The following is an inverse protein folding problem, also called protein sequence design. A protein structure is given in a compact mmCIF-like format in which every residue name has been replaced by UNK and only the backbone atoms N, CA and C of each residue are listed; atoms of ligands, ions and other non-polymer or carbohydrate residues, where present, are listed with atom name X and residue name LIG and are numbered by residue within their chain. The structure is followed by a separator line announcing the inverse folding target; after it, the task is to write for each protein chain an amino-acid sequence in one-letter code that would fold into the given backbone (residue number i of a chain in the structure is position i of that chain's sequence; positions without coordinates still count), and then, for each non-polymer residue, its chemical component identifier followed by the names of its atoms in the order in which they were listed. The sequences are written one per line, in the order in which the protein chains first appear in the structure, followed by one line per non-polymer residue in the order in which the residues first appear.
data_IF_562258086999
#
_entry.id   IF_562258086999
#
_cell.length_a   1.000
_cell.length_b   1.000
_cell.length_c   1.000
_cell.angle_alpha   90.00
_cell.angle_beta   90.00
_cell.angle_gamma   90.00
#
_symmetry.space_group_name_H-M   'P 1'
#
loop_
_entity.id
_entity.type
_entity.pdbx_description
1 polymer ?
#
# COMPACT_ATOMS: atom_id res chain seq x y z
N UNK A 1 -12.99 -45.68 -2.68
CA UNK A 1 -12.60 -44.62 -3.72
C UNK A 1 -12.23 -43.07 -2.74
N UNK A 2 -11.09 -42.88 -2.73
CA UNK A 2 -10.77 -41.79 -1.88
C UNK A 2 -10.74 -40.69 -2.98
N UNK A 3 -11.65 -39.25 -3.47
CA UNK A 3 -11.56 -38.70 -4.06
C UNK A 3 -10.44 -38.01 -4.42
N UNK A 4 -9.85 -37.85 -5.59
CA UNK A 4 -8.54 -36.93 -6.10
C UNK A 4 -8.83 -35.63 -5.52
N UNK A 5 -8.10 -35.00 -4.13
CA UNK A 5 -7.77 -33.96 -4.76
C UNK A 5 -7.25 -33.29 -5.32
N UNK A 6 -7.86 -32.40 -6.09
CA UNK A 6 -7.69 -32.14 -7.26
C UNK A 6 -6.21 -30.71 -7.18
N UNK A 7 -5.28 -31.08 -7.50
CA UNK A 7 -3.91 -30.11 -6.83
C UNK A 7 -4.20 -28.95 -7.23
N UNK A 8 -4.39 -27.95 -6.83
CA UNK A 8 -4.66 -26.64 -7.29
C UNK A 8 -2.84 -25.95 -7.69
N UNK A 9 -3.12 -25.43 -8.90
CA UNK A 9 -2.05 -24.54 -9.50
C UNK A 9 -1.74 -23.05 -8.30
N UNK A 10 -0.44 -22.87 -8.37
CA UNK A 10 0.20 -21.62 -7.54
C UNK A 10 -1.28 -20.37 -8.08
N UNK A 11 -1.08 -20.33 -8.96
CA UNK A 11 -1.86 -19.12 -9.54
C UNK A 11 -3.73 -18.98 -9.32
N UNK A 12 -4.07 -20.70 -9.35
CA UNK A 12 -5.19 -20.82 -8.84
C UNK A 12 -5.41 -20.63 -7.34
N UNK A 13 -4.22 -21.01 -6.65
CA UNK A 13 -3.97 -20.91 -5.17
C UNK A 13 -4.36 -19.10 -4.43
N UNK A 14 -3.57 -18.40 -5.47
CA UNK A 14 -3.36 -17.20 -5.04
C UNK A 14 -3.99 -16.59 -5.61
N UNK A 15 -5.29 -16.78 -6.89
CA UNK A 15 -6.19 -16.40 -7.36
C UNK A 15 -7.47 -15.98 -5.98
N UNK A 16 -7.71 -17.05 -5.57
CA UNK A 16 -8.45 -17.85 -4.66
C UNK A 16 -8.23 -17.01 -3.21
N UNK A 17 -7.51 -16.43 -3.23
CA UNK A 17 -6.48 -15.95 -2.19
C UNK A 17 -7.02 -14.45 -2.13
N UNK A 18 -6.46 -14.22 -3.28
CA UNK A 18 -6.85 -12.74 -3.72
C UNK A 18 -8.24 -12.38 -3.45
N UNK A 19 -9.24 -13.24 -3.54
CA UNK A 19 -10.18 -13.21 -3.86
C UNK A 19 -11.09 -12.87 -2.70
N UNK A 20 -10.63 -13.49 -1.76
CA UNK A 20 -10.98 -13.46 -0.44
C UNK A 20 -10.60 -12.61 0.58
N UNK A 21 -9.10 -12.39 0.68
CA UNK A 21 -8.45 -11.27 0.99
C UNK A 21 -9.37 -9.79 0.40
N UNK A 22 -10.01 -9.39 -0.82
CA UNK A 22 -10.48 -8.62 -0.94
C UNK A 22 -11.85 -8.30 -0.33
N UNK A 23 -12.45 -9.56 -0.46
CA UNK A 23 -13.93 -9.73 0.58
C UNK A 23 -14.00 -8.88 1.81
N UNK A 24 -12.48 -9.45 2.52
CA UNK A 24 -12.22 -8.98 3.79
C UNK A 24 -12.01 -7.41 3.67
N UNK A 25 -11.17 -7.26 3.39
CA UNK A 25 -10.74 -5.37 3.12
C UNK A 25 -12.13 -4.57 2.59
N UNK A 26 -12.68 -4.92 1.40
CA UNK A 26 -13.94 -4.51 1.24
C UNK A 26 -14.79 -3.99 2.35
N UNK A 27 -15.35 -5.03 3.16
CA UNK A 27 -15.81 -4.91 3.87
C UNK A 27 -15.27 -4.13 5.63
N UNK A 28 -13.97 -4.09 5.58
CA UNK A 28 -13.08 -3.39 6.57
C UNK A 28 -13.18 -1.49 6.05
N UNK A 29 -12.91 -1.51 4.73
CA UNK A 29 -13.05 0.01 4.19
C UNK A 29 -14.50 0.52 4.29
N UNK A 30 -15.63 0.18 3.77
CA UNK A 30 -16.60 -0.01 4.15
C UNK A 30 -17.28 0.66 5.82
N UNK A 31 -16.51 -0.38 6.56
CA UNK A 31 -17.26 -0.16 8.16
C UNK A 31 -16.09 1.56 8.52
N UNK A 32 -15.12 1.86 7.86
CA UNK A 32 -14.09 2.62 7.55
C UNK A 32 -14.75 3.70 7.34
N UNK A 33 -15.13 3.60 6.45
CA UNK A 33 -16.07 5.03 5.82
C UNK A 33 -17.05 5.56 6.53
N UNK A 34 -17.56 4.34 7.01
CA UNK A 34 -19.11 4.96 7.77
C UNK A 34 -18.42 5.35 9.28
N UNK A 35 -17.00 5.27 9.59
CA UNK A 35 -16.81 6.29 10.68
C UNK A 35 -16.20 7.41 10.66
N UNK A 36 -15.53 7.63 9.15
CA UNK A 36 -14.98 9.02 9.10
C UNK A 36 -16.66 9.78 8.80
N UNK A 37 -17.88 9.42 8.41
CA UNK A 37 -19.14 10.24 8.35
C UNK A 37 -18.93 11.19 8.88
N UNK A 38 -18.64 11.56 9.96
CA UNK A 38 -18.77 12.73 10.73
C UNK A 38 -17.70 13.77 10.36
N UNK A 39 -16.53 13.68 9.56
CA UNK A 39 -15.95 14.77 8.86
C UNK A 39 -15.71 14.75 8.05
N UNK A 40 -15.58 16.26 7.73
CA UNK A 40 -15.91 17.12 6.45
C UNK A 40 -15.28 16.89 5.19
N UNK A 41 -14.56 16.39 5.40
CA UNK A 41 -13.25 15.37 4.21
C UNK A 41 -13.55 14.28 4.21
N UNK A 42 -15.09 13.30 4.25
CA UNK A 42 -15.95 12.27 4.14
C UNK A 42 -16.02 12.12 2.75
N UNK A 43 -16.29 13.35 1.91
CA UNK A 43 -16.87 12.74 0.35
C UNK A 43 -15.58 12.63 -0.44
N UNK A 44 -14.49 13.16 0.10
CA UNK A 44 -13.03 12.98 -1.06
C UNK A 44 -12.45 11.57 -0.20
N UNK A 45 -12.53 11.48 1.09
CA UNK A 45 -12.04 10.03 1.69
C UNK A 45 -12.93 8.84 0.61
N UNK A 46 -14.32 9.06 0.75
CA UNK A 46 -15.29 8.22 -0.33
C UNK A 46 -14.52 7.80 -1.61
N UNK A 47 -14.36 9.38 -2.07
CA UNK A 47 -13.65 9.11 -3.64
C UNK A 47 -12.51 8.80 -3.80
N UNK A 48 -11.47 8.85 -2.85
CA UNK A 48 -10.17 8.28 -3.14
C UNK A 48 -10.57 6.77 -2.70
N UNK A 49 -11.06 6.38 -1.96
CA UNK A 49 -10.75 4.91 -1.73
C UNK A 49 -12.25 3.77 -2.73
N UNK A 50 -12.82 4.52 -2.73
CA UNK A 50 -13.60 3.92 -3.84
C UNK A 50 -13.50 3.66 -5.35
N UNK A 51 -12.50 4.60 -5.82
CA UNK A 51 -11.88 5.13 -7.23
C UNK A 51 -10.98 3.74 -7.90
N UNK A 52 -11.54 2.15 -7.20
CA UNK A 52 -10.56 1.26 -7.88
C UNK A 52 -9.27 0.75 -7.49
N UNK A 53 -8.54 -0.19 -8.20
CA UNK A 53 -7.20 -0.08 -7.80
C UNK A 53 -7.49 -1.84 -7.58
N UNK A 54 -5.93 -1.77 -7.46
CA UNK A 54 -5.16 -3.64 -7.49
C UNK A 54 -5.31 -4.29 -5.95
N UNK A 55 -5.03 -3.22 -4.96
CA UNK A 55 -5.12 -3.52 -3.58
C UNK A 55 -3.93 -5.05 -3.52
N UNK A 56 -2.87 -4.30 -3.82
CA UNK A 56 -1.88 -5.30 -4.06
C UNK A 56 -0.70 -5.09 -2.30
N UNK A 57 -0.34 -3.87 -2.32
CA UNK A 57 -0.19 -3.99 -0.95
C UNK A 57 -0.85 -4.49 0.24
N UNK A 58 -2.61 -4.01 0.49
CA UNK A 58 -2.90 -4.63 1.54
C UNK A 58 -3.05 -6.04 1.40
N UNK A 59 -3.26 -6.64 0.44
CA UNK A 59 -3.31 -8.35 0.39
C UNK A 59 -1.74 -8.51 0.66
N UNK A 60 -0.95 -8.15 0.18
CA UNK A 60 0.64 -8.31 1.04
C UNK A 60 0.90 -8.57 1.89
N UNK A 61 0.75 -7.62 2.60
CA UNK A 61 0.42 -7.31 4.07
C UNK A 61 -0.37 -8.58 5.17
N UNK A 62 -1.53 -8.73 4.38
CA UNK A 62 -2.08 -10.19 4.85
C UNK A 62 -1.18 -11.46 4.94
N UNK A 63 -0.90 -11.36 3.25
CA UNK A 63 -0.22 -12.83 2.87
C UNK A 63 1.10 -13.08 3.91
N UNK A 64 2.15 -12.28 4.25
CA UNK A 64 2.80 -12.14 4.88
C UNK A 64 2.79 -12.57 6.02
N UNK A 65 1.65 -11.75 6.63
CA UNK A 65 1.51 -12.41 8.37
C UNK A 65 1.17 -13.34 8.27
N UNK A 66 -0.27 -13.82 7.43
CA UNK A 66 -0.93 -15.39 7.28
C UNK A 66 0.41 -16.34 7.22
N UNK A 67 0.93 -16.22 6.71
CA UNK A 67 2.66 -16.93 5.99
C UNK A 67 2.91 -17.48 7.07
N UNK A 68 3.32 -17.02 8.15
CA UNK A 68 4.22 -16.87 9.40
C UNK A 68 3.13 -17.41 10.82
N UNK A 69 2.30 -17.47 10.65
CA UNK A 69 0.86 -17.94 11.53
C UNK A 69 0.05 -17.05 12.14
N UNK A 70 0.02 -16.10 11.68
CA UNK A 70 -1.13 -14.46 11.97
C UNK A 70 -2.48 -14.88 11.75
N UNK A 71 -3.04 -14.23 12.43
CA UNK A 71 -4.53 -14.77 11.83
C UNK A 71 -4.80 -13.46 11.09
N UNK A 72 -5.88 -13.30 9.68
CA UNK A 72 -6.47 -12.74 8.95
C UNK A 72 -7.04 -11.51 9.51
N UNK A 73 -7.79 -11.45 10.97
CA UNK A 73 -8.33 -10.65 11.41
C UNK A 73 -7.30 -9.57 12.13
N UNK A 74 -6.31 -10.46 12.78
CA UNK A 74 -5.18 -9.02 13.06
C UNK A 74 -5.17 -8.22 12.28
N UNK A 75 -4.66 -9.06 11.33
CA UNK A 75 -3.90 -8.34 9.90
C UNK A 75 -4.73 -7.23 9.45
N UNK A 76 -6.08 -7.08 9.00
CA UNK A 76 -7.07 -5.98 8.87
C UNK A 76 -7.05 -4.84 9.46
N UNK A 77 -6.57 -4.30 10.32
CA UNK A 77 -6.63 -2.72 10.51
C UNK A 77 -4.85 -2.46 9.70
N UNK A 78 -4.05 -3.61 9.86
CA UNK A 78 -2.28 -2.98 9.55
C UNK A 78 -2.97 -3.09 7.59
N UNK A 79 -2.90 -3.87 7.49
CA UNK A 79 -3.85 -3.81 5.81
C UNK A 79 -5.02 -2.54 5.21
N UNK A 80 -5.57 -2.33 6.16
CA UNK A 80 -6.04 -0.96 5.89
C UNK A 80 -5.23 0.59 6.00
N UNK A 81 -4.59 0.26 6.94
CA UNK A 81 -3.32 1.64 7.40
C UNK A 81 -2.46 1.84 6.35
N UNK A 82 -1.83 0.40 5.23
CA UNK A 82 -1.12 0.34 4.14
C UNK A 82 -1.86 1.09 2.82
N UNK A 83 -3.01 0.54 2.83
CA UNK A 83 -4.05 1.27 1.91
C UNK A 83 -4.26 2.88 1.88
N UNK A 84 -4.34 3.07 3.32
CA UNK A 84 -4.67 4.32 3.35
C UNK A 84 -3.56 5.57 2.98
N UNK A 85 -2.31 4.99 3.56
CA UNK A 85 -0.95 5.27 2.99
C UNK A 85 -0.40 5.47 1.56
N UNK A 86 -0.95 4.42 0.71
CA UNK A 86 -0.92 4.75 -0.57
C UNK A 86 -1.45 5.52 -0.99
N UNK A 87 -2.83 5.52 -0.54
CA UNK A 87 -3.82 6.59 -1.01
C UNK A 87 -3.28 7.85 -0.79
N UNK A 88 -2.78 7.87 0.17
CA UNK A 88 -2.65 9.27 0.58
C UNK A 88 -1.56 9.78 -0.35
N UNK A 89 -0.43 8.81 -0.86
CA UNK A 89 0.99 9.43 -1.66
C UNK A 89 0.29 9.50 -3.00
N UNK A 90 -0.43 8.75 -3.34
CA UNK A 90 -1.72 8.90 -4.84
C UNK A 90 -1.90 10.31 -4.87
N UNK A 91 -2.93 10.36 -3.93
CA UNK A 91 -3.80 11.98 -4.12
C UNK A 91 -2.29 13.14 -3.80
N UNK A 92 -1.11 12.84 -2.98
CA UNK A 92 -0.28 14.12 -3.32
C UNK A 92 0.47 13.92 -4.45
N UNK A 93 0.91 13.05 -4.89
CA UNK A 93 1.54 12.66 -6.53
C UNK A 93 0.54 13.25 -7.17
N UNK A 94 -0.35 12.95 -7.56
CA UNK A 94 -1.40 13.67 -8.55
C UNK A 94 -1.10 15.40 -8.47
N UNK A 95 -1.31 15.69 -6.93
CA UNK A 95 -1.36 17.30 -7.10
C UNK A 95 0.37 17.96 -7.64
N UNK A 96 1.19 17.38 -7.23
CA UNK A 96 2.87 17.42 -7.45
C UNK A 96 2.64 17.35 -8.90
N UNK A 97 2.07 16.39 -9.41
CA UNK A 97 2.67 16.38 -11.11
C UNK A 97 1.55 17.03 -11.93
N UNK A 98 0.88 17.18 -11.09
CA UNK A 98 -0.64 17.58 -11.91
C UNK A 98 -1.67 16.82 -12.79
N UNK A 99 -1.62 15.61 -12.83
CA UNK A 99 -2.18 14.76 -13.19
C UNK A 99 -3.65 14.50 -13.17
N UNK A 100 -4.51 15.24 -14.41
CA UNK A 100 -5.95 15.26 -14.76
C UNK A 100 -7.01 14.48 -14.18
N UNK A 101 -5.94 13.15 -14.49
CA UNK A 101 -7.25 12.15 -14.20
C UNK A 101 -6.08 10.48 -13.34
N UNK A 102 -6.86 10.10 -12.64
CA UNK A 102 -6.34 8.83 -11.73
C UNK A 102 -7.48 7.51 -12.41
N UNK A 103 -6.88 6.24 -12.55
CA UNK A 103 -7.63 5.17 -13.05
C UNK A 103 -8.83 5.64 -13.84
N UNK A 104 -8.96 6.40 -14.86
CA UNK A 104 -9.82 6.51 -15.87
C UNK A 104 -10.95 7.42 -15.24
N UNK A 105 -10.77 8.14 -14.33
CA UNK A 105 -11.45 9.36 -13.12
C UNK A 105 -10.49 10.54 -13.11
N UNK A 106 -11.31 11.57 -12.89
CA UNK A 106 -10.83 12.86 -12.59
C UNK A 106 -10.23 12.46 -11.51
N UNK A 107 -8.57 13.57 -11.41
CA UNK A 107 -8.24 13.43 -10.18
C UNK A 107 -8.71 14.37 -9.03
N UNK A 108 -8.33 13.60 -7.88
CA UNK A 108 -9.25 14.92 -6.67
C UNK A 108 -9.10 16.28 -6.45
N UNK A 109 -7.72 16.47 -6.71
CA UNK A 109 -7.25 18.13 -6.72
C UNK A 109 -7.96 18.48 -8.02
N UNK A 110 -8.62 18.16 -8.94
CA UNK A 110 -9.51 18.66 -10.52
C UNK A 110 -10.50 19.22 -9.89
N UNK A 111 -11.67 18.52 -9.17
CA UNK A 111 -12.71 18.37 -8.34
C UNK A 111 -12.97 19.14 -7.11
N UNK A 112 -11.49 19.33 -6.59
CA UNK A 112 -11.93 19.84 -4.92
C UNK A 112 -10.41 20.71 -4.38
N UNK A 113 -9.78 20.61 -5.72
CA UNK A 113 -8.21 21.78 -5.49
C UNK A 113 -7.65 21.38 -4.44
N UNK A 114 -7.81 22.03 -3.21
CA UNK A 114 -6.42 22.25 -2.10
C UNK A 114 -7.18 21.58 -1.14
N UNK A 115 -8.63 21.34 -0.70
CA UNK A 115 -9.11 19.66 -0.28
C UNK A 115 -8.48 18.50 -0.68
N UNK A 116 -8.14 18.26 -1.36
CA UNK A 116 -7.26 17.15 -2.04
C UNK A 116 -6.35 17.04 -0.94
N UNK A 117 -5.17 17.97 -0.90
CA UNK A 117 -4.09 17.56 -0.06
C UNK A 117 -4.72 17.33 1.33
N UNK A 118 -5.37 18.19 1.84
CA UNK A 118 -6.00 17.86 3.44
C UNK A 118 -6.66 16.45 3.38
N UNK A 119 -6.97 16.02 1.66
CA UNK A 119 -7.50 14.77 2.13
C UNK A 119 -6.62 13.69 2.03
N UNK A 120 -5.92 13.61 1.41
CA UNK A 120 -4.07 13.18 1.55
C UNK A 120 -3.91 13.10 3.06
N UNK A 121 -3.51 14.04 3.47
CA UNK A 121 -3.22 14.17 5.01
C UNK A 121 -4.05 13.28 6.11
N UNK A 122 -5.11 13.68 6.23
CA UNK A 122 -6.62 12.75 6.56
C UNK A 122 -6.29 11.51 6.28
N UNK A 123 -6.11 10.90 5.38
CA UNK A 123 -5.97 9.73 5.16
C UNK A 123 -5.09 8.99 5.82
N UNK A 124 -3.83 9.68 5.48
CA UNK A 124 -2.32 9.42 6.41
C UNK A 124 -2.43 9.33 7.95
N UNK A 125 -3.13 9.98 8.44
CA UNK A 125 -3.50 10.56 9.94
C UNK A 125 -4.07 9.39 10.63
N UNK A 126 -5.59 9.23 9.58
CA UNK A 126 -6.08 7.78 9.98
C UNK A 126 -5.48 6.72 10.23
N UNK A 127 -4.44 6.51 9.19
CA UNK A 127 -3.35 4.88 8.58
C UNK A 127 -2.56 5.27 10.23
N UNK A 128 -2.30 6.49 10.83
CA UNK A 128 -1.24 6.10 12.26
C UNK A 128 -1.96 5.87 12.71
N UNK A 129 -3.00 6.55 13.03
CA UNK A 129 -3.98 6.47 14.81
C UNK A 129 -4.61 4.96 14.46
N UNK A 130 -5.09 4.17 13.00
CA UNK A 130 -4.97 2.82 12.97
C UNK A 130 -4.01 1.83 13.69
N UNK A 131 -3.12 2.27 13.03
CA UNK A 131 -1.85 1.45 13.43
C UNK A 131 -1.47 1.34 14.69
N UNK A 132 -1.49 2.59 15.84
CA UNK A 132 -1.40 3.06 16.79
C UNK A 132 -2.49 2.36 17.95
N UNK A 133 -3.28 2.26 17.32
CA UNK A 133 -4.57 1.73 18.08
C UNK A 133 -4.07 0.21 18.33
N UNK A 134 -3.79 -0.68 17.31
CA UNK A 134 -3.69 -2.19 17.37
C UNK A 134 -2.25 -2.84 17.35
N UNK A 135 -1.03 -2.02 17.48
CA UNK A 135 0.04 -2.57 17.13
C UNK A 135 0.81 -2.10 17.90
N UNK A 136 1.97 -2.80 18.07
CA UNK A 136 3.13 -2.22 19.05
C UNK A 136 3.78 -0.70 18.53
N UNK A 137 4.83 -0.30 18.78
CA UNK A 137 6.44 0.84 18.48
C UNK A 137 6.97 0.32 17.65
N UNK A 138 7.07 -1.42 17.23
CA UNK A 138 7.92 -1.48 16.11
C UNK A 138 7.09 -1.30 14.95
N UNK A 139 5.46 -1.80 15.15
CA UNK A 139 4.84 -1.84 13.59
C UNK A 139 5.20 -0.43 13.21
N UNK A 140 4.83 1.01 14.39
CA UNK A 140 4.42 2.11 13.54
C UNK A 140 5.78 2.76 13.32
N UNK A 141 7.15 2.31 13.93
CA UNK A 141 8.48 2.90 13.40
C UNK A 141 8.53 2.45 12.10
N UNK A 142 8.37 1.25 11.34
CA UNK A 142 8.32 0.37 10.84
C UNK A 142 7.38 1.38 9.06
N UNK A 143 6.46 1.50 9.64
CA UNK A 143 5.49 2.49 9.07
C UNK A 143 6.36 3.58 8.89
N UNK A 144 6.67 4.28 9.65
CA UNK A 144 7.20 5.74 9.78
C UNK A 144 8.21 5.78 8.87
N UNK A 145 9.44 4.66 9.22
CA UNK A 145 10.45 4.82 8.21
C UNK A 145 10.21 4.68 6.62
N UNK A 146 9.10 4.02 6.47
CA UNK A 146 9.09 3.75 5.02
C UNK A 146 8.32 4.96 4.64
N UNK A 147 7.62 5.51 5.22
CA UNK A 147 6.84 6.62 4.74
C UNK A 147 7.90 7.91 4.59
N UNK A 148 8.66 7.70 5.70
CA UNK A 148 10.03 8.73 5.31
C UNK A 148 10.72 8.30 3.98
N UNK A 149 10.83 6.94 3.63
CA UNK A 149 11.23 6.88 2.26
C UNK A 149 10.38 7.36 1.36
N UNK A 150 9.59 7.08 1.42
CA UNK A 150 8.68 7.20 0.37
C UNK A 150 8.53 8.98 0.19
N UNK A 151 8.20 9.39 1.05
CA UNK A 151 8.50 10.92 1.18
C UNK A 151 9.96 11.90 0.52
N UNK A 152 11.07 11.00 0.90
CA UNK A 152 12.27 11.22 -0.12
C UNK A 152 12.58 10.56 -1.36
N UNK A 153 12.25 9.58 -1.52
CA UNK A 153 11.80 9.11 -2.99
C UNK A 153 10.97 9.93 -4.18
N UNK A 154 9.59 10.37 -3.01
CA UNK A 154 9.39 11.65 -4.53
C UNK A 154 10.30 13.08 -4.18
N UNK A 155 10.50 13.14 -3.39
CA UNK A 155 11.02 14.59 -3.77
C UNK A 155 12.38 14.54 -5.03
N UNK A 156 13.30 13.05 -5.01
CA UNK A 156 13.89 12.79 -5.60
C UNK A 156 13.61 12.65 -7.03
N UNK A 157 12.41 12.19 -7.05
CA UNK A 157 11.50 11.97 -8.52
C UNK A 157 11.46 13.84 -9.19
N UNK A 158 10.65 14.38 -8.56
CA UNK A 158 10.72 15.91 -8.32
C UNK A 158 11.97 16.68 -8.98
N UNK A 159 12.74 16.47 -8.21
CA UNK A 159 13.97 17.01 -8.54
C UNK A 159 15.38 16.22 -10.10
N UNK A 160 15.54 15.21 -9.36
CA UNK A 160 15.94 14.86 -10.68
C UNK A 160 15.38 14.47 -12.36
N UNK A 161 16.68 15.10 -12.93
CA UNK A 161 16.82 14.78 -14.03
C UNK A 161 16.89 13.15 -14.71
N UNK A 162 16.00 12.54 -15.42
CA UNK A 162 16.59 11.24 -15.65
C UNK A 162 17.92 10.79 -16.39
N UNK A 163 17.93 12.21 -17.83
CA UNK A 163 18.84 12.70 -18.45
C UNK A 163 20.34 12.57 -17.89
N UNK A 164 20.46 12.78 -16.59
CA UNK A 164 21.57 12.93 -16.07
C UNK A 164 21.97 11.57 -15.22
N UNK A 165 20.91 10.89 -14.60
CA UNK A 165 20.81 10.05 -13.68
C UNK A 165 21.38 8.56 -14.18
N UNK A 166 22.53 7.77 -13.34
CA UNK A 166 22.95 6.80 -13.22
C UNK A 166 21.87 5.76 -13.08
N UNK A 167 21.86 4.50 -13.60
CA UNK A 167 21.07 2.92 -13.47
C UNK A 167 21.13 3.36 -11.60
N UNK A 168 22.11 3.71 -10.77
CA UNK A 168 22.00 3.24 -9.60
C UNK A 168 21.38 4.12 -9.11
N UNK A 169 21.16 5.56 -9.44
CA UNK A 169 20.33 6.24 -8.67
C UNK A 169 18.66 6.07 -9.01
N UNK A 170 18.49 5.94 -10.44
CA UNK A 170 17.04 5.40 -10.61
C UNK A 170 16.48 4.05 -9.78
N UNK A 171 17.28 3.67 -9.44
CA UNK A 171 17.27 2.35 -8.74
C UNK A 171 16.70 2.32 -7.13
N UNK A 172 17.87 3.37 -6.71
CA UNK A 172 17.20 4.09 -5.35
C UNK A 172 16.40 4.48 -5.38
N UNK A 173 15.81 5.67 -6.14
CA UNK A 173 14.28 5.94 -6.49
C UNK A 173 13.19 5.35 -6.34
N UNK A 174 13.21 3.97 -7.42
CA UNK A 174 12.30 3.23 -7.37
C UNK A 174 12.53 2.59 -5.80
N UNK A 175 13.26 2.64 -5.33
CA UNK A 175 13.71 1.64 -3.95
C UNK A 175 12.71 2.45 -2.86
N UNK A 176 13.03 3.93 -2.50
CA UNK A 176 12.05 4.86 -1.71
C UNK A 176 10.99 5.27 -2.16
N UNK A 177 10.75 5.43 -3.80
CA UNK A 177 9.04 6.45 -3.33
C UNK A 177 8.19 4.55 -4.01
N UNK A 178 8.57 3.86 -4.04
CA UNK A 178 7.82 2.76 -4.54
C UNK A 178 7.94 1.16 -3.61
N UNK A 179 9.22 0.91 -3.55
CA UNK A 179 8.87 0.02 -3.52
C UNK A 179 9.05 -0.35 -1.16
N UNK A 180 9.09 1.25 -0.80
CA UNK A 180 9.19 1.06 0.74
C UNK A 180 8.02 0.77 0.93
N UNK A 181 6.53 0.94 0.68
CA UNK A 181 5.16 0.80 0.93
C UNK A 181 5.38 -0.72 0.61
N UNK A 182 6.10 -1.49 -0.05
CA UNK A 182 5.36 -3.34 -0.49
C UNK A 182 6.47 -3.32 1.18
N UNK A 183 7.69 -2.86 1.16
CA UNK A 183 8.49 -3.52 2.29
C UNK A 183 7.98 -3.28 3.51
N UNK A 184 7.46 -2.13 3.86
CA UNK A 184 6.52 -1.88 5.02
C UNK A 184 5.08 -3.15 5.28
N UNK A 185 4.40 -3.14 4.28
CA UNK A 185 3.49 -3.84 3.78
C UNK A 185 3.91 -5.50 4.69
N UNK A 186 4.65 -5.73 3.98
CA UNK A 186 5.48 -7.57 4.15
C UNK A 186 5.92 -7.42 5.83
N UNK A 187 6.95 -6.43 5.71
CA UNK A 187 7.53 -6.08 7.09
C UNK A 187 6.47 -6.23 8.06
N UNK A 188 5.78 -5.82 8.23
CA UNK A 188 4.80 -5.66 9.12
C UNK A 188 3.45 -6.44 9.15
N UNK A 189 3.67 -7.19 8.15
CA UNK A 189 2.23 -8.06 8.34
C UNK A 189 3.19 -9.14 8.91
N UNK A 190 4.35 -9.64 8.45
CA UNK A 190 5.48 -10.50 9.49
C UNK A 190 5.98 -10.07 10.99
N UNK A 191 5.67 -9.25 11.67
CA UNK A 191 5.96 -8.66 12.73
C UNK A 191 4.54 -8.56 13.35
N UNK A 192 3.64 -8.75 13.06
CA UNK A 192 1.66 -8.42 13.09
C UNK A 192 1.33 -9.88 13.71
N UNK A 193 1.87 -10.73 12.47
CA UNK A 193 2.08 -12.55 12.62
C UNK A 193 2.44 -13.22 13.56
N UNK A 194 3.17 -12.53 14.25
CA UNK A 194 3.90 -13.14 14.88
C UNK A 194 4.90 -14.05 14.80
N UNK A 195 5.92 -13.92 13.39
CA UNK A 195 6.94 -14.30 12.81
C UNK A 195 8.31 -14.64 13.67
N UNK A 196 9.10 -15.24 13.72
CA UNK A 196 10.68 -15.07 14.13
C UNK A 196 10.98 -13.97 13.47
N UNK A 197 12.47 -13.79 14.10
CA UNK A 197 13.19 -12.70 13.45
C UNK A 197 13.85 -12.34 12.39
N UNK A 198 14.31 -13.69 12.04
CA UNK A 198 14.60 -14.70 10.50
C UNK A 198 13.46 -14.23 9.41
N UNK A 199 12.28 -14.85 9.46
CA UNK A 199 11.08 -14.64 8.82
C UNK A 199 10.79 -13.17 8.77
N UNK A 200 10.84 -12.55 9.67
CA UNK A 200 10.69 -10.92 9.76
C UNK A 200 11.68 -10.15 8.78
N UNK A 201 12.96 -10.53 9.53
CA UNK A 201 13.63 -10.18 7.91
C UNK A 201 13.60 -10.34 6.63
N UNK A 202 13.39 -11.68 6.43
CA UNK A 202 13.36 -12.47 5.05
C UNK A 202 12.42 -12.12 4.51
N UNK A 203 10.71 -11.56 4.70
CA UNK A 203 9.29 -10.69 4.36
C UNK A 203 9.89 -9.29 4.06
N UNK A 204 10.51 -8.63 4.59
CA UNK A 204 11.13 -7.58 4.32
C UNK A 204 11.72 -7.23 3.26
N UNK A 205 12.88 -8.01 3.03
CA UNK A 205 13.77 -8.22 1.84
C UNK A 205 12.74 -8.84 0.69
N UNK A 206 11.70 -9.41 0.88
CA UNK A 206 11.00 -9.83 -0.33
C UNK A 206 10.15 -8.88 -0.59
N UNK A 207 9.35 -8.17 0.14
CA UNK A 207 8.56 -7.06 0.14
C UNK A 207 9.11 -5.58 -0.80
N UNK A 208 10.48 -5.32 -0.12
CA UNK A 208 11.46 -4.42 -1.29
C UNK A 208 11.68 -5.01 -2.75
N UNK A 209 12.22 -6.24 -2.75
CA UNK A 209 12.82 -7.19 -4.04
C UNK A 209 11.15 -6.78 -4.78
N UNK A 210 9.81 -7.25 -4.22
CA UNK A 210 8.86 -7.12 -5.21
C UNK A 210 8.52 -5.73 -5.82
N UNK A 211 8.47 -4.93 -4.51
CA UNK A 211 8.38 -3.57 -4.95
C UNK A 211 8.56 -2.59 -6.06
N UNK A 212 10.54 -3.02 -5.99
CA UNK A 212 11.32 -2.93 -7.24
C UNK A 212 10.77 -3.58 -8.51
N UNK A 213 10.98 -4.57 -8.44
CA UNK A 213 10.19 -5.28 -9.25
C UNK A 213 8.76 -4.98 -10.07
N UNK A 214 7.83 -4.93 -9.27
CA UNK A 214 6.51 -4.08 -9.67
C UNK A 214 6.65 -3.01 -10.23
N UNK A 215 7.60 -2.11 -10.06
CA UNK A 215 7.54 -0.41 -10.37
C UNK A 215 8.64 -0.56 -12.05
N UNK A 216 9.55 -1.70 -12.05
CA UNK A 216 10.41 -1.59 -13.17
C UNK A 216 9.58 -2.57 -14.35
N UNK A 217 8.13 -2.93 -13.74
CA UNK A 217 7.46 -3.95 -14.72
C UNK A 217 6.36 -2.63 -15.30
N UNK A 218 6.01 -1.78 -14.24
CA UNK A 218 4.95 -0.62 -15.01
C UNK A 218 5.87 0.24 -15.65
N UNK A 219 7.30 0.78 -15.06
CA UNK A 219 7.76 1.79 -16.08
C UNK A 219 7.67 1.05 -17.60
N UNK A 220 8.34 -0.40 -17.42
CA UNK A 220 8.38 -1.07 -18.96
C UNK A 220 7.21 -0.84 -19.90
N UNK A 221 6.12 -0.73 -19.46
CA UNK A 221 4.64 -1.47 -19.72
C UNK A 221 4.31 0.13 -20.58
N UNK A 222 4.88 1.25 -19.74
CA UNK A 222 4.74 3.05 -20.15
C UNK A 222 5.74 2.75 -21.82
N UNK A 223 6.89 2.42 -21.68
CA UNK A 223 8.09 3.02 -22.31
C UNK A 223 6.97 2.00 -24.02
N UNK A 224 6.32 1.01 -23.69
CA UNK A 224 5.79 -0.12 -24.76
C UNK A 224 4.29 1.19 -25.92
#
# INVERSE_FOLDING_TARGET
MVGLEETLTLDEVLSRYVSEARVSLEKAFKALLSELKSLTLHPQAVYALTSGGKRLRPVLALLAGEAVGGSRQTLIPLAVSIELIHTATLIHDDIIDGDEQRRGKPALHVQWRDKALLAGDLLFVKAVNLASTFYSCDVLKAIAEASMEACHGEFLDVTMRLENSSEGEVIAKVKMKSASLFKAASWCGAIVGGGTPSEVEALKLYGENLGIAYQLADDLKEAE
#
